data_IF_806301040645
#
_entry.id   IF_806301040645
#
_cell.length_a   1.000
_cell.length_b   1.000
_cell.length_c   1.000
_cell.angle_alpha   90.00
_cell.angle_beta   90.00
_cell.angle_gamma   90.00
#
_symmetry.space_group_name_H-M   'P 1'
#
loop_
_entity.id
_entity.type
_entity.pdbx_description
1 polymer ?
#
# COMPACT_ATOMS: atom_id res chain seq x y z
N UNK A 1 -24.44 5.30 -4.68
CA UNK A 1 -23.66 6.47 -4.04
C UNK A 1 -23.20 5.85 -2.84
N UNK A 2 -23.89 5.53 -1.79
CA UNK A 2 -23.38 5.09 -0.56
C UNK A 2 -22.85 3.70 -0.71
N UNK A 3 -23.03 2.90 -1.43
CA UNK A 3 -22.50 1.59 -1.32
C UNK A 3 -21.23 1.41 -2.78
N UNK A 4 -21.27 2.75 -3.38
CA UNK A 4 -20.09 2.83 -4.21
C UNK A 4 -18.80 3.61 -3.10
N UNK A 5 -19.23 4.36 -2.32
CA UNK A 5 -18.44 4.84 -1.23
C UNK A 5 -17.88 4.31 -0.36
N UNK A 6 -18.67 3.58 0.13
CA UNK A 6 -17.98 2.12 1.30
C UNK A 6 -16.83 1.22 0.15
N UNK A 7 -17.65 0.89 -1.18
CA UNK A 7 -16.40 0.13 -1.40
C UNK A 7 -15.07 0.76 -2.06
N UNK A 8 -14.90 1.93 -2.33
CA UNK A 8 -13.89 3.29 -2.29
C UNK A 8 -13.13 3.18 -1.36
N UNK A 9 -13.75 2.96 -0.34
CA UNK A 9 -12.83 3.25 1.34
C UNK A 9 -12.59 1.74 2.04
N UNK A 10 -13.02 0.92 1.35
CA UNK A 10 -12.97 -0.65 2.12
C UNK A 10 -11.32 -1.14 0.92
N UNK A 11 -11.45 -0.07 -0.70
CA UNK A 11 -10.02 -0.50 -1.46
C UNK A 11 -8.93 0.31 -0.62
N UNK A 12 -9.44 1.84 -0.72
CA UNK A 12 -8.16 2.53 -0.07
C UNK A 12 -7.63 2.04 1.31
N UNK A 13 -8.44 1.13 2.10
CA UNK A 13 -7.83 0.63 3.38
C UNK A 13 -7.02 -0.52 2.71
N UNK A 14 -7.23 -1.52 1.79
CA UNK A 14 -6.40 -2.27 1.55
C UNK A 14 -5.23 -1.69 0.88
N UNK A 15 -5.49 -0.74 0.09
CA UNK A 15 -3.81 0.03 -0.75
C UNK A 15 -2.90 0.31 0.33
N UNK A 16 -3.91 1.10 1.52
CA UNK A 16 -3.07 1.80 2.74
C UNK A 16 -2.28 0.52 3.16
N UNK A 17 -3.02 -0.52 3.45
CA UNK A 17 -2.06 -1.87 4.27
C UNK A 17 -1.15 -2.17 3.56
N UNK A 18 -1.28 -2.53 2.12
CA UNK A 18 0.16 -2.72 0.73
C UNK A 18 1.28 -1.78 1.04
N UNK A 19 0.83 -0.57 1.05
CA UNK A 19 1.92 0.82 0.80
C UNK A 19 2.59 0.61 2.08
N UNK A 20 2.28 0.44 3.24
CA UNK A 20 2.83 0.43 4.75
C UNK A 20 3.65 -0.95 4.87
N UNK A 21 3.17 -1.91 4.32
CA UNK A 21 3.82 -3.63 4.85
C UNK A 21 4.73 -3.25 3.50
N UNK A 22 5.03 -2.53 2.46
CA UNK A 22 6.10 -2.38 1.71
C UNK A 22 6.97 -1.61 2.10
N UNK A 23 6.54 -0.22 2.69
CA UNK A 23 7.10 1.05 3.28
C UNK A 23 8.17 -0.23 4.70
N UNK A 24 7.52 -0.79 5.26
CA UNK A 24 8.55 -1.15 6.44
C UNK A 24 9.16 -2.72 5.70
N UNK A 25 9.18 -3.26 4.94
CA UNK A 25 10.05 -4.10 4.14
C UNK A 25 11.42 -3.19 3.41
N UNK A 26 10.78 -1.94 3.06
CA UNK A 26 12.39 -1.20 2.19
C UNK A 26 12.94 -0.29 3.29
N UNK A 27 11.93 0.03 3.99
CA UNK A 27 12.80 0.81 5.63
C UNK A 27 14.12 -0.29 6.45
N UNK A 28 13.22 -1.40 6.28
CA UNK A 28 13.88 -2.52 7.28
C UNK A 28 15.42 -3.24 6.34
N UNK A 29 14.81 -3.24 5.05
CA UNK A 29 16.36 -3.62 4.13
C UNK A 29 17.30 -2.02 4.00
N UNK A 30 16.63 -0.87 4.45
CA UNK A 30 18.15 0.37 4.13
C UNK A 30 18.66 0.38 5.10
N UNK A 31 18.93 -0.75 6.61
CA UNK A 31 19.61 -0.72 7.88
C UNK A 31 20.98 -1.21 7.55
N UNK A 32 21.56 -0.45 7.78
CA UNK A 32 23.31 -1.74 7.44
C UNK A 32 23.53 -2.38 8.54
N UNK A 33 23.71 -3.67 8.27
CA UNK A 33 23.39 -4.76 9.61
C UNK A 33 23.28 -6.27 9.31
N UNK A 34 21.91 -6.31 7.58
CA UNK A 34 21.78 -7.65 7.09
C UNK A 34 22.21 -7.81 6.69
N UNK A 35 22.98 -9.10 6.15
CA UNK A 35 23.47 -9.72 5.20
C UNK A 35 22.11 -10.41 3.94
N UNK A 36 22.05 -9.44 3.33
CA UNK A 36 20.97 -10.02 2.39
C UNK A 36 19.35 -9.18 2.75
N UNK A 37 18.57 -9.41 1.75
CA UNK A 37 17.03 -8.83 2.20
C UNK A 37 16.54 -9.60 3.07
N UNK A 38 15.73 -8.96 3.50
CA UNK A 38 15.00 -9.56 5.03
C UNK A 38 13.60 -9.06 4.62
N UNK A 39 13.38 -10.26 4.54
CA UNK A 39 11.94 -10.31 4.51
C UNK A 39 10.82 -9.92 5.74
N UNK A 40 10.04 -8.77 6.05
CA UNK A 40 9.66 -8.54 7.48
C UNK A 40 7.93 -8.28 7.33
N UNK A 41 7.70 -8.11 6.38
CA UNK A 41 6.15 -8.13 5.73
C UNK A 41 5.75 -8.81 6.53
N UNK A 42 4.31 -8.01 7.52
CA UNK A 42 3.03 -9.30 7.45
C UNK A 42 2.46 -10.53 6.16
N UNK A 43 2.20 -9.22 5.78
CA UNK A 43 1.56 -9.71 3.88
C UNK A 43 2.46 -10.51 3.36
N UNK A 44 3.63 -10.79 3.63
CA UNK A 44 4.64 -11.43 3.05
C UNK A 44 4.76 -12.80 3.87
N UNK A 45 5.11 -13.15 5.00
CA UNK A 45 5.02 -13.73 6.10
C UNK A 45 3.36 -14.71 5.84
N UNK A 46 2.55 -14.08 6.14
CA UNK A 46 1.04 -14.84 6.38
C UNK A 46 0.66 -14.98 4.76
N UNK A 47 0.78 -14.38 4.04
CA UNK A 47 0.03 -14.31 2.36
C UNK A 47 1.26 -14.84 1.35
N UNK A 48 2.46 -14.93 1.43
CA UNK A 48 3.17 -14.92 0.18
C UNK A 48 2.90 -13.75 -1.15
N UNK A 49 2.57 -13.21 -1.23
CA UNK A 49 1.94 -12.18 -1.96
C UNK A 49 2.79 -11.28 -2.54
N UNK A 50 3.89 -10.76 -1.93
CA UNK A 50 5.03 -9.76 -1.77
C UNK A 50 6.28 -10.00 -1.52
N UNK A 51 7.52 -9.94 -2.09
CA UNK A 51 8.48 -10.77 -1.60
C UNK A 51 9.19 -12.11 -2.08
N UNK A 52 9.51 -12.11 -3.24
CA UNK A 52 10.60 -13.74 -2.96
C UNK A 52 11.86 -13.53 -3.63
N UNK A 53 12.93 -14.30 -3.27
CA UNK A 53 14.30 -14.41 -3.34
C UNK A 53 14.27 -14.09 -4.46
N UNK A 54 13.75 -13.33 -5.66
CA UNK A 54 14.16 -12.70 -6.38
C UNK A 54 13.78 -11.23 -6.19
N UNK A 55 13.51 -10.64 -5.08
CA UNK A 55 13.14 -9.13 -4.76
C UNK A 55 13.86 -8.48 -4.53
N UNK A 56 14.76 -7.67 -5.34
CA UNK A 56 15.94 -6.43 -4.95
C UNK A 56 15.29 -5.06 -4.34
N UNK A 57 16.22 -4.37 -3.52
CA UNK A 57 15.84 -3.31 -3.18
C UNK A 57 15.29 -2.15 -3.82
N UNK A 58 15.51 -2.21 -4.99
CA UNK A 58 15.05 -1.52 -5.75
C UNK A 58 13.81 -1.85 -5.99
N UNK A 59 13.67 -3.04 -6.29
CA UNK A 59 12.00 -3.92 -6.76
C UNK A 59 10.72 -3.30 -5.17
N UNK A 60 11.91 -3.72 -4.32
CA UNK A 60 11.05 -2.66 -3.15
C UNK A 60 10.59 -1.43 -2.82
N UNK A 61 11.43 -0.64 -3.29
CA UNK A 61 11.30 0.55 -3.63
C UNK A 61 10.28 0.75 -4.86
N UNK A 62 10.16 0.25 -5.84
CA UNK A 62 9.48 0.12 -7.16
C UNK A 62 8.11 0.45 -6.68
N UNK A 63 8.38 -1.20 -6.05
CA UNK A 63 6.78 -1.34 -5.54
C UNK A 63 5.83 -0.67 -4.86
N UNK A 64 6.63 -0.24 -3.90
CA UNK A 64 6.58 1.02 -2.66
C UNK A 64 6.09 2.30 -3.12
N UNK A 65 6.83 2.89 -4.31
CA UNK A 65 6.31 4.03 -4.45
C UNK A 65 4.80 3.68 -5.46
N UNK A 66 5.19 2.63 -6.41
CA UNK A 66 3.39 2.57 -6.89
C UNK A 66 2.57 2.70 -5.96
N UNK A 67 2.43 1.39 -4.76
CA UNK A 67 1.42 1.24 -3.87
C UNK A 67 1.05 2.79 -3.06
N UNK A 68 2.05 3.56 -3.03
CA UNK A 68 1.69 5.11 -2.82
C UNK A 68 0.90 5.99 -3.56
N UNK A 69 1.28 5.86 -4.82
CA UNK A 69 0.44 6.48 -5.73
C UNK A 69 -0.68 5.96 -6.18
N UNK A 70 -0.97 4.86 -6.19
CA UNK A 70 -2.27 4.47 -6.24
C UNK A 70 -2.91 4.15 -4.72
N UNK A 71 -2.31 4.46 -4.02
CA UNK A 71 -3.01 4.68 -2.81
C UNK A 71 -3.66 6.35 -2.48
N UNK A 72 -3.07 7.28 -2.48
CA UNK A 72 -3.21 9.07 -2.96
C UNK A 72 -4.26 8.91 -3.75
N UNK A 73 -4.39 8.35 -4.95
CA UNK A 73 -5.55 8.35 -6.55
C UNK A 73 -6.65 8.24 -5.65
N UNK A 74 -7.01 6.58 -5.00
CA UNK A 74 -7.71 6.74 -4.37
C UNK A 74 -8.24 7.65 -2.82
N UNK A 75 -7.51 7.66 -2.20
CA UNK A 75 -7.61 8.90 -1.40
C UNK A 75 -8.42 10.13 -1.75
N UNK A 76 -7.82 10.52 -3.33
CA UNK A 76 -8.66 11.83 -3.66
C UNK A 76 -9.52 11.65 -4.32
N UNK A 77 -10.19 10.40 -4.83
CA UNK A 77 -11.39 9.95 -5.09
C UNK A 77 -12.52 9.96 -3.89
N UNK A 78 -11.87 9.34 -2.96
CA UNK A 78 -13.27 9.12 -1.87
C UNK A 78 -13.26 10.59 -1.20
N UNK A 79 -12.38 11.66 -1.00
CA UNK A 79 -12.38 12.60 -0.80
C UNK A 79 -13.44 13.51 -1.85
N UNK A 80 -13.19 13.46 -3.00
CA UNK A 80 -14.44 14.18 -4.15
C UNK A 80 -15.65 13.17 -3.98
N UNK A 81 -15.95 12.09 -3.69
CA UNK A 81 -17.14 11.24 -3.35
C UNK A 81 -17.34 11.66 -2.10
N UNK A 82 -17.12 11.98 -1.34
CA UNK A 82 -17.15 12.65 0.22
C UNK A 82 -18.04 14.01 0.01
N UNK A 83 -17.24 14.95 -0.63
CA UNK A 83 -17.99 16.27 -1.17
C UNK A 83 -19.18 16.23 -2.16
N UNK A 84 -19.32 15.71 -3.16
CA UNK A 84 -20.18 15.15 -3.74
C UNK A 84 -21.56 14.54 -2.88
N UNK A 85 -21.65 13.67 -2.61
CA UNK A 85 -22.08 13.19 -1.31
C UNK A 85 -22.73 14.66 -0.30
N UNK A 86 -21.91 14.74 0.01
CA UNK A 86 -22.48 16.59 1.50
C UNK A 86 -22.99 17.20 0.33
N UNK A 87 -23.01 17.63 -0.54
CA UNK A 87 -23.72 18.65 -1.35
C UNK A 87 -24.64 18.07 -1.52
N UNK A 88 -25.34 16.62 -1.81
CA UNK A 88 -27.04 16.17 -2.09
C UNK A 88 -27.84 16.27 -0.99
N UNK A 89 -27.39 16.35 -0.15
CA UNK A 89 -28.08 15.95 1.30
C UNK A 89 -28.32 17.18 1.74
#
# INVERSE_FOLDING_TARGET
MRRARTMSAIIFMIALLISVDLGFNFLYNLIPGHDGITYRSFLQEVFRVFGDNGWTLQIFYSAFEKSVWITFIIMVENVVLAVICKRRE
#
